data_IF_017408155053
#
_entry.id   IF_017408155053
#
_cell.length_a   1.000
_cell.length_b   1.000
_cell.length_c   1.000
_cell.angle_alpha   90.00
_cell.angle_beta   90.00
_cell.angle_gamma   90.00
#
_symmetry.space_group_name_H-M   'P 1'
#
loop_
_entity.id
_entity.type
_entity.pdbx_description
1 polymer ?
#
# COMPACT_ATOMS: atom_id res chain seq x y z
N UNK A 1 -24.79 14.40 0.12
CA UNK A 1 -23.40 13.94 -0.21
C UNK A 1 -23.40 13.74 1.72
N UNK A 2 -23.43 12.57 2.07
CA UNK A 2 -23.39 11.95 3.24
C UNK A 2 -22.29 12.21 4.15
N UNK A 3 -21.91 13.07 5.04
CA UNK A 3 -20.64 13.68 5.60
C UNK A 3 -20.28 12.47 6.15
N UNK A 4 -19.26 11.70 5.99
CA UNK A 4 -18.44 10.63 6.07
C UNK A 4 -17.84 11.29 7.94
N UNK A 5 -18.21 10.71 8.96
CA UNK A 5 -17.19 11.31 10.02
C UNK A 5 -15.82 10.60 9.85
N UNK A 6 -15.06 11.41 9.76
CA UNK A 6 -13.71 11.43 9.67
C UNK A 6 -13.12 10.33 11.27
N UNK A 7 -12.53 9.49 10.97
CA UNK A 7 -12.01 8.72 11.94
C UNK A 7 -10.41 9.33 12.39
N UNK A 8 -10.44 9.02 13.63
CA UNK A 8 -9.06 9.85 14.31
C UNK A 8 -7.66 9.14 13.54
N UNK A 9 -6.29 9.91 13.75
CA UNK A 9 -5.35 9.29 12.82
C UNK A 9 -4.87 7.85 13.66
N UNK A 10 -5.44 7.43 15.17
CA UNK A 10 -5.08 6.19 15.71
C UNK A 10 -5.92 4.93 15.30
N UNK A 11 -7.14 5.61 14.70
CA UNK A 11 -8.27 4.68 14.84
C UNK A 11 -8.12 4.09 13.15
N UNK A 12 -7.46 5.39 12.07
CA UNK A 12 -7.07 4.79 10.95
C UNK A 12 -5.85 3.87 10.86
N UNK A 13 -5.19 3.92 11.66
CA UNK A 13 -3.75 3.35 11.96
C UNK A 13 -4.47 1.65 12.12
N UNK A 14 -5.36 1.46 13.05
CA UNK A 14 -6.14 0.51 13.37
C UNK A 14 -6.84 -0.43 12.40
N UNK A 15 -7.44 0.26 11.51
CA UNK A 15 -8.33 -0.06 10.94
C UNK A 15 -7.52 -0.19 9.08
N UNK A 16 -6.65 0.73 8.98
CA UNK A 16 -5.32 -0.14 7.77
C UNK A 16 -4.80 -1.17 8.39
N UNK A 17 -3.84 -1.40 9.56
CA UNK A 17 -3.77 -2.45 10.00
C UNK A 17 -4.50 -3.96 10.05
N UNK A 18 -5.78 -3.34 10.08
CA UNK A 18 -6.75 -4.84 10.16
C UNK A 18 -7.07 -5.23 8.84
N UNK A 19 -7.14 -4.41 7.74
CA UNK A 19 -7.64 -4.29 6.12
C UNK A 19 -6.63 -4.90 5.88
N UNK A 20 -5.25 -4.52 6.20
CA UNK A 20 -4.20 -5.12 5.41
C UNK A 20 -3.58 -6.95 5.41
N UNK A 21 -4.19 -6.77 6.68
CA UNK A 21 -3.90 -8.41 7.18
C UNK A 21 -3.90 -9.43 5.71
N UNK A 22 -2.86 -9.36 5.50
CA UNK A 22 -1.95 -10.85 4.49
C UNK A 22 -1.72 -12.20 4.56
N UNK A 23 -1.42 -12.13 5.96
CA UNK A 23 -1.18 -13.48 6.60
C UNK A 23 -2.56 -14.83 6.62
N UNK A 24 -3.53 -14.23 6.60
CA UNK A 24 -4.75 -14.94 6.03
C UNK A 24 -4.80 -15.60 4.82
N UNK A 25 -4.38 -15.01 3.31
CA UNK A 25 -4.98 -15.36 2.33
C UNK A 25 -3.07 -15.97 2.12
N UNK A 26 -1.92 -15.44 3.01
CA UNK A 26 -0.50 -16.00 2.41
C UNK A 26 -0.53 -17.64 3.12
N UNK A 27 -1.49 -17.99 4.13
CA UNK A 27 -1.71 -19.52 4.92
C UNK A 27 -2.77 -20.36 4.03
N UNK A 28 -3.71 -19.09 3.48
CA UNK A 28 -4.98 -20.00 2.75
C UNK A 28 -4.67 -20.80 1.45
N UNK A 29 -4.08 -19.88 0.58
CA UNK A 29 -3.78 -20.02 -0.52
C UNK A 29 -2.94 -21.44 -0.61
N UNK A 30 -1.67 -21.90 0.19
CA UNK A 30 -0.90 -22.93 0.10
C UNK A 30 -1.73 -24.30 0.71
N UNK A 31 -2.50 -24.07 1.45
CA UNK A 31 -3.70 -25.03 2.07
C UNK A 31 -4.80 -25.55 0.45
N UNK A 32 -5.13 -24.48 0.61
CA UNK A 32 -5.93 -24.75 -1.61
C UNK A 32 -4.85 -25.19 -2.11
N UNK A 33 -3.86 -25.03 -2.32
CA UNK A 33 -2.74 -25.60 -3.41
C UNK A 33 -2.52 -27.19 -2.98
N UNK A 34 -2.10 -27.45 -1.50
CA UNK A 34 -2.27 -28.88 -0.99
C UNK A 34 -4.09 -29.77 -1.48
N UNK A 35 -4.81 -29.30 -0.93
CA UNK A 35 -6.04 -29.53 -1.63
C UNK A 35 -5.93 -29.89 -3.34
N UNK A 36 -5.94 -29.33 -3.83
CA UNK A 36 -5.64 -28.96 -5.38
C UNK A 36 -5.31 -30.47 -5.95
N UNK A 37 -3.78 -30.41 -5.36
CA UNK A 37 -2.76 -31.35 -5.55
C UNK A 37 -3.41 -32.94 -5.49
N UNK A 38 -3.73 -33.50 -4.21
CA UNK A 38 -4.92 -34.04 -3.68
C UNK A 38 -5.64 -34.72 -4.33
N UNK A 39 -6.61 -33.67 -4.89
CA UNK A 39 -7.77 -33.97 -5.91
C UNK A 39 -7.64 -34.45 -6.90
N UNK A 40 -6.01 -34.27 -7.34
CA UNK A 40 -5.36 -34.50 -8.98
C UNK A 40 -6.05 -35.85 -9.28
N UNK A 41 -6.01 -36.73 -8.91
CA UNK A 41 -6.41 -37.91 -9.49
C UNK A 41 -7.95 -38.18 -9.93
N UNK A 42 -8.88 -36.92 -9.14
CA UNK A 42 -10.13 -36.78 -8.90
C UNK A 42 -10.86 -36.11 -10.24
N UNK A 43 -9.74 -35.37 -10.66
CA UNK A 43 -10.22 -33.90 -12.01
C UNK A 43 -9.73 -34.39 -13.30
N UNK A 44 -10.35 -34.21 -14.18
CA UNK A 44 -10.27 -34.50 -15.70
C UNK A 44 -8.78 -33.43 -16.04
N UNK A 45 -7.89 -33.84 -16.57
CA UNK A 45 -6.74 -33.40 -17.11
C UNK A 45 -5.55 -32.33 -16.32
N UNK A 46 -4.85 -31.83 -16.42
CA UNK A 46 -4.33 -30.94 -15.48
C UNK A 46 -4.55 -29.85 -14.58
N UNK A 47 -6.56 -29.55 -15.00
CA UNK A 47 -6.62 -28.23 -13.75
C UNK A 47 -6.54 -28.42 -12.60
N UNK A 48 -6.34 -29.45 -11.72
CA UNK A 48 -5.82 -29.65 -10.28
C UNK A 48 -4.58 -29.03 -9.81
N UNK A 49 -3.50 -29.14 -11.17
CA UNK A 49 -2.14 -29.25 -10.88
C UNK A 49 -1.95 -27.46 -11.59
N UNK A 50 -2.82 -27.18 -12.23
CA UNK A 50 -3.23 -25.72 -12.73
C UNK A 50 -3.40 -25.02 -11.32
N UNK A 51 -4.66 -25.25 -11.08
CA UNK A 51 -5.10 -24.48 -9.69
C UNK A 51 -4.15 -24.75 -8.74
N UNK A 52 -3.49 -25.96 -8.35
CA UNK A 52 -2.34 -26.28 -7.13
C UNK A 52 -1.20 -24.96 -7.27
N UNK A 53 -0.44 -24.98 -8.21
CA UNK A 53 0.28 -24.00 -8.79
C UNK A 53 0.11 -22.47 -8.85
N UNK A 54 -1.35 -22.05 -9.23
CA UNK A 54 -1.49 -20.89 -9.24
C UNK A 54 -1.72 -20.59 -7.49
N UNK A 55 -2.94 -21.46 -7.01
CA UNK A 55 -2.82 -21.03 -5.30
C UNK A 55 -1.35 -20.75 -4.73
N UNK A 56 -0.48 -22.24 -4.96
CA UNK A 56 1.19 -21.23 -4.67
C UNK A 56 1.86 -20.46 -5.09
N UNK A 57 1.36 -19.83 -5.94
CA UNK A 57 1.83 -18.46 -6.27
C UNK A 57 0.92 -17.54 -6.06
N UNK A 58 0.30 -17.57 -6.08
CA UNK A 58 -0.74 -16.06 -4.74
C UNK A 58 -0.12 -16.43 -3.03
N UNK A 59 -0.18 -17.49 -2.91
CA UNK A 59 0.20 -17.79 -1.50
C UNK A 59 2.17 -17.38 -1.53
N UNK A 60 2.55 -17.35 -1.88
CA UNK A 60 3.99 -16.43 -2.10
C UNK A 60 3.93 -15.39 -1.78
N UNK A 61 3.21 -14.32 -2.99
CA UNK A 61 2.53 -13.26 -3.40
C UNK A 61 1.96 -12.72 -1.77
N UNK A 62 1.10 -13.28 -1.69
CA UNK A 62 0.45 -12.75 -0.21
C UNK A 62 1.55 -12.86 0.95
N UNK A 63 3.10 -14.28 1.05
CA UNK A 63 3.63 -14.20 2.39
C UNK A 63 4.31 -12.88 2.04
N UNK A 64 4.93 -12.16 1.04
CA UNK A 64 5.90 -11.33 0.24
C UNK A 64 4.72 -10.06 1.06
N UNK A 65 3.94 -9.96 0.41
CA UNK A 65 3.51 -8.90 0.88
C UNK A 65 3.33 -8.47 2.42
N UNK A 66 2.68 -9.67 3.54
CA UNK A 66 2.85 -9.25 4.83
C UNK A 66 4.12 -9.38 5.11
N UNK A 67 4.89 -9.78 4.82
CA UNK A 67 6.85 -9.76 5.13
C UNK A 67 6.70 -7.86 4.97
N UNK A 68 6.17 -7.76 3.54
CA UNK A 68 6.46 -5.96 3.33
C UNK A 68 6.11 -5.50 4.02
N UNK A 69 5.01 -5.15 4.99
CA UNK A 69 4.32 -5.07 5.95
C UNK A 69 4.50 -4.80 6.99
N UNK A 70 5.08 -5.84 7.54
CA UNK A 70 5.83 -6.20 8.83
C UNK A 70 6.95 -5.11 8.74
N UNK A 71 8.02 -4.83 7.46
CA UNK A 71 8.81 -3.67 7.42
C UNK A 71 8.54 -2.62 7.46
N UNK A 72 7.56 -2.37 6.99
CA UNK A 72 6.67 -1.10 7.13
C UNK A 72 6.93 -0.18 8.55
N UNK A 73 7.36 -0.38 9.77
CA UNK A 73 7.67 0.18 10.77
C UNK A 73 9.58 0.13 11.05
N UNK A 74 10.30 0.23 10.03
CA UNK A 74 11.37 0.37 9.96
C UNK A 74 11.85 2.12 10.04
N UNK A 75 12.37 2.83 10.88
CA UNK A 75 13.07 3.67 10.63
C UNK A 75 13.79 4.63 9.93
N UNK A 76 14.29 3.18 8.74
CA UNK A 76 15.05 3.84 7.50
C UNK A 76 14.55 4.61 6.39
N UNK A 77 13.29 4.48 6.56
CA UNK A 77 11.99 5.79 5.83
C UNK A 77 12.19 7.20 6.24
N UNK A 78 13.01 7.62 6.91
CA UNK A 78 12.46 8.96 7.43
C UNK A 78 13.97 9.79 6.82
N UNK A 79 14.24 10.05 6.08
CA UNK A 79 15.69 10.66 5.18
C UNK A 79 15.43 12.08 5.82
N UNK A 80 16.63 12.69 6.58
CA UNK A 80 17.26 13.43 7.05
C UNK A 80 17.80 14.61 5.98
N UNK A 81 17.61 15.48 5.50
CA UNK A 81 18.17 16.20 4.31
C UNK A 81 18.59 17.51 4.46
N UNK A 82 20.10 17.41 4.93
CA UNK A 82 20.68 18.48 5.12
C UNK A 82 20.83 19.82 4.60
N UNK A 83 20.08 20.70 5.09
CA UNK A 83 19.61 22.09 5.05
C UNK A 83 18.40 22.21 4.55
N UNK A 84 17.78 20.94 4.63
CA UNK A 84 16.04 21.61 3.93
C UNK A 84 15.24 20.83 5.09
N UNK A 85 15.15 19.98 5.44
CA UNK A 85 14.50 19.05 6.60
C UNK A 85 14.12 17.98 7.01
N UNK A 86 13.37 17.38 7.19
CA UNK A 86 13.18 15.91 7.30
C UNK A 86 12.21 15.39 6.24
N UNK A 87 12.18 14.66 5.72
CA UNK A 87 11.50 14.14 4.76
C UNK A 87 11.14 11.91 4.93
N UNK A 88 9.72 11.91 4.60
CA UNK A 88 9.13 10.92 4.59
C UNK A 88 9.52 10.19 3.16
N UNK A 89 10.03 9.09 2.95
CA UNK A 89 9.89 8.38 1.82
C UNK A 89 8.76 7.04 1.40
N UNK A 90 7.68 7.15 0.73
CA UNK A 90 7.09 5.89 0.36
C UNK A 90 7.41 4.78 0.67
N UNK A 91 6.71 3.65 0.77
CA UNK A 91 7.63 2.39 0.93
C UNK A 91 6.59 1.75 -0.25
N UNK A 92 7.09 1.34 -1.26
CA UNK A 92 6.47 0.97 -2.52
C UNK A 92 6.74 -0.29 -2.74
N UNK A 93 7.33 -1.46 -1.87
CA UNK A 93 7.16 -2.91 -1.65
C UNK A 93 5.69 -3.30 -1.73
N UNK A 94 5.05 -2.80 -1.08
CA UNK A 94 3.41 -3.27 -1.40
C UNK A 94 3.07 -3.09 -2.59
N UNK A 95 3.08 -1.72 -3.35
CA UNK A 95 2.70 -1.54 -4.82
C UNK A 95 3.51 -2.51 -5.52
N UNK A 96 4.86 -2.68 -5.50
CA UNK A 96 5.37 -3.34 -6.36
C UNK A 96 5.19 -4.67 -6.00
N UNK A 97 4.70 -5.63 -4.94
CA UNK A 97 4.34 -6.75 -4.91
C UNK A 97 3.05 -7.11 -5.25
N UNK A 98 2.12 -5.97 -5.10
CA UNK A 98 0.75 -5.91 -5.81
C UNK A 98 0.76 -6.20 -7.23
N UNK A 99 1.62 -5.01 -7.93
CA UNK A 99 1.73 -5.78 -9.16
C UNK A 99 2.68 -6.92 -9.80
N UNK A 100 3.24 -7.56 -9.06
CA UNK A 100 3.79 -8.78 -9.04
C UNK A 100 3.03 -9.83 -9.42
N UNK A 101 1.67 -9.66 -8.26
CA UNK A 101 0.65 -10.79 -7.85
C UNK A 101 -0.18 -10.35 -9.30
N UNK A 102 -0.59 -9.00 -9.32
CA UNK A 102 -1.39 -8.98 -10.60
C UNK A 102 -0.71 -9.79 -12.11
N UNK A 103 0.52 -9.28 -12.28
CA UNK A 103 1.50 -9.69 -13.25
C UNK A 103 1.31 -10.85 -13.72
N UNK A 104 1.39 -12.00 -12.23
CA UNK A 104 1.37 -13.56 -12.08
C UNK A 104 0.01 -13.78 -12.49
N UNK A 105 -1.28 -13.20 -11.82
CA UNK A 105 -2.38 -13.51 -12.01
C UNK A 105 -2.89 -13.27 -13.85
N UNK A 106 -2.02 -12.30 -14.78
CA UNK A 106 -2.55 -11.92 -16.09
C UNK A 106 -1.87 -13.19 -17.15
N UNK A 107 -0.46 -13.83 -16.49
CA UNK A 107 -0.06 -15.08 -16.95
C UNK A 107 -0.40 -16.08 -16.81
N UNK A 108 -1.25 -16.24 -16.17
CA UNK A 108 -2.35 -17.39 -15.93
C UNK A 108 -2.78 -18.41 -17.13
N UNK A 109 -2.85 -17.66 -17.68
CA UNK A 109 -3.71 -18.35 -19.33
C UNK A 109 -2.47 -19.40 -20.30
N UNK A 110 -1.41 -18.38 -20.55
CA UNK A 110 0.19 -19.15 -20.84
C UNK A 110 0.63 -20.21 -20.38
N UNK A 111 0.57 -20.06 -18.75
CA UNK A 111 0.86 -21.03 -17.85
C UNK A 111 0.01 -21.73 -18.17
N UNK A 112 -1.16 -22.08 -18.15
CA UNK A 112 -2.04 -23.14 -18.33
C UNK A 112 -2.53 -23.56 -19.78
N UNK A 113 -2.26 -22.93 -20.52
CA UNK A 113 -1.60 -24.14 -21.93
C UNK A 113 0.05 -24.42 -21.75
N UNK A 114 0.53 -24.19 -21.65
CA UNK A 114 2.00 -24.86 -21.33
C UNK A 114 1.85 -26.24 -20.30
N UNK A 115 0.93 -25.97 -19.54
CA UNK A 115 0.93 -27.04 -18.47
C UNK A 115 0.25 -27.92 -19.08
N UNK A 116 -0.98 -27.62 -19.85
CA UNK A 116 -1.96 -29.02 -20.46
C UNK A 116 -1.20 -29.42 -21.47
N UNK A 117 -0.77 -28.80 -22.30
CA UNK A 117 -0.11 -29.21 -23.30
C UNK A 117 1.28 -30.20 -23.35
N UNK A 118 1.87 -29.58 -22.12
CA UNK A 118 3.10 -30.90 -21.77
C UNK A 118 2.75 -31.87 -20.72
N UNK A 119 1.76 -32.05 -20.30
CA UNK A 119 1.16 -32.49 -18.82
C UNK A 119 -0.17 -33.57 -19.32
N UNK A 120 -0.83 -33.37 -19.87
CA UNK A 120 -2.12 -33.96 -20.18
C UNK A 120 -2.98 -34.55 -21.65
N UNK A 121 -2.35 -33.95 -22.47
CA UNK A 121 -2.84 -34.16 -23.93
C UNK A 121 -4.12 -33.79 -23.99
N UNK A 122 -5.22 -33.77 -23.35
CA UNK A 122 -6.57 -33.88 -23.11
C UNK A 122 -7.30 -32.73 -24.11
N UNK A 123 -7.68 -33.07 -25.02
CA UNK A 123 -8.36 -31.82 -25.64
C UNK A 123 -9.34 -30.87 -24.74
N UNK A 124 -10.54 -31.90 -23.83
CA UNK A 124 -11.34 -31.48 -22.68
C UNK A 124 -10.88 -30.61 -21.72
N UNK A 125 -9.30 -31.12 -21.63
CA UNK A 125 -8.35 -30.60 -20.79
C UNK A 125 -8.11 -28.98 -21.11
N UNK A 126 -7.87 -29.12 -22.28
CA UNK A 126 -6.67 -28.28 -22.79
C UNK A 126 -8.07 -27.01 -22.90
N UNK A 127 -9.35 -27.26 -23.30
CA UNK A 127 -10.58 -26.21 -23.68
C UNK A 127 -10.61 -25.78 -22.11
N UNK A 128 -11.28 -26.42 -21.78
CA UNK A 128 -11.19 -25.61 -19.82
C UNK A 128 -10.13 -25.23 -19.26
N UNK A 129 -8.90 -25.68 -19.07
CA UNK A 129 -8.18 -24.60 -18.63
C UNK A 129 -7.58 -23.86 -19.53
N UNK A 130 -7.67 -23.10 -20.93
CA UNK A 130 -8.23 -21.91 -21.56
C UNK A 130 -9.02 -21.13 -21.36
N UNK A 131 -10.33 -21.26 -21.01
CA UNK A 131 -11.26 -20.58 -20.78
C UNK A 131 -10.62 -20.05 -19.46
N UNK A 132 -10.83 -21.23 -18.88
CA UNK A 132 -10.58 -20.43 -17.20
C UNK A 132 -8.95 -20.07 -17.00
N UNK A 133 -8.09 -20.18 -17.69
CA UNK A 133 -7.07 -19.15 -17.89
C UNK A 133 -7.14 -17.87 -18.54
N UNK A 134 -7.92 -17.94 -19.26
CA UNK A 134 -8.14 -16.35 -20.07
C UNK A 134 -9.22 -15.80 -19.32
N UNK A 135 -10.38 -16.11 -18.36
CA UNK A 135 -11.04 -15.52 -17.79
C UNK A 135 -10.04 -15.46 -16.57
N UNK A 136 -9.99 -16.24 -15.67
CA UNK A 136 -8.66 -15.12 -14.55
C UNK A 136 -7.68 -14.12 -15.14
N UNK A 137 -6.80 -14.27 -16.53
CA UNK A 137 -6.03 -13.14 -16.94
C UNK A 137 -6.93 -12.28 -17.06
N UNK A 138 -8.19 -12.12 -17.51
CA UNK A 138 -8.55 -11.24 -17.83
C UNK A 138 -9.18 -10.02 -16.96
N UNK A 139 -9.98 -10.94 -15.49
CA UNK A 139 -10.01 -10.51 -14.34
C UNK A 139 -8.86 -9.47 -13.85
N UNK A 140 -7.54 -10.64 -13.75
CA UNK A 140 -6.85 -9.87 -13.01
C UNK A 140 -5.84 -8.26 -13.88
N UNK A 141 -6.47 -8.49 -15.38
CA UNK A 141 -5.97 -7.32 -16.16
C UNK A 141 -7.03 -6.28 -15.67
N UNK A 142 -8.21 -6.46 -15.65
CA UNK A 142 -9.24 -5.26 -15.28
C UNK A 142 -8.74 -4.98 -13.69
N UNK A 143 -8.22 -5.83 -12.91
CA UNK A 143 -7.81 -5.23 -11.43
C UNK A 143 -6.59 -4.43 -11.46
N UNK A 144 -5.66 -4.88 -12.47
CA UNK A 144 -4.63 -4.13 -12.61
C UNK A 144 -5.00 -2.45 -13.12
N UNK A 145 -5.57 -2.96 -14.19
CA UNK A 145 -5.89 -1.20 -14.80
C UNK A 145 -7.13 -0.33 -14.07
N UNK A 146 -7.45 -0.97 -13.02
CA UNK A 146 -8.39 -0.11 -12.15
C UNK A 146 -7.75 -0.03 -10.92
N UNK A 147 -6.34 -0.33 -10.79
CA UNK A 147 -5.42 -0.30 -9.56
C UNK A 147 -4.92 1.21 -9.61
N UNK A 148 -5.49 2.18 -9.20
CA UNK A 148 -5.15 4.00 -8.74
C UNK A 148 -2.82 3.97 -8.83
N UNK A 149 -2.72 3.40 -8.21
CA UNK A 149 -1.20 2.74 -8.10
C UNK A 149 -0.23 2.19 -9.16
N UNK A 150 -0.07 2.66 -10.35
CA UNK A 150 0.60 2.20 -11.24
C UNK A 150 2.32 2.60 -10.72
N UNK A 151 2.68 1.54 -10.85
CA UNK A 151 4.41 1.91 -10.93
C UNK A 151 5.13 3.28 -11.88
N UNK A 152 4.26 3.33 -13.13
CA UNK A 152 4.98 4.69 -14.24
C UNK A 152 4.05 5.54 -13.47
N UNK A 153 3.33 5.34 -12.50
CA UNK A 153 2.57 6.69 -12.07
C UNK A 153 3.19 6.98 -10.76
N UNK A 154 3.77 6.60 -10.37
CA UNK A 154 4.14 6.82 -8.90
C UNK A 154 5.43 7.29 -8.67
N UNK A 155 5.62 9.03 -8.28
CA UNK A 155 6.46 10.12 -8.18
C UNK A 155 7.43 9.13 -7.06
N UNK A 156 9.04 9.16 -7.31
CA UNK A 156 9.83 8.64 -6.33
C UNK A 156 10.37 9.51 -5.15
N UNK A 157 9.68 11.02 -4.68
CA UNK A 157 10.05 12.10 -4.39
C UNK A 157 9.65 11.25 -3.06
N UNK A 158 9.66 12.25 -1.71
CA UNK A 158 9.07 12.15 -0.58
C UNK A 158 7.49 12.71 -0.81
N UNK A 159 6.96 12.09 0.26
CA UNK A 159 5.18 12.00 0.50
C UNK A 159 5.08 13.21 1.67
N UNK A 160 5.70 12.89 2.33
CA UNK A 160 5.78 14.05 3.17
C UNK A 160 7.07 15.16 3.70
N UNK A 161 7.50 15.97 3.90
CA UNK A 161 8.41 17.47 3.79
C UNK A 161 8.39 18.06 4.78
N UNK A 162 8.69 18.03 5.98
CA UNK A 162 8.69 18.97 7.08
C UNK A 162 10.07 20.04 6.99
N UNK A 163 10.31 21.00 6.51
CA UNK A 163 10.85 22.14 6.45
C UNK A 163 10.75 23.22 7.51
N UNK A 164 11.77 24.44 8.00
CA UNK A 164 11.28 25.33 8.88
C UNK A 164 10.04 26.14 8.35
N UNK A 165 9.77 26.35 7.08
CA UNK A 165 8.63 27.38 6.36
C UNK A 165 7.48 26.58 6.08
N UNK A 166 7.55 25.39 6.15
CA UNK A 166 6.06 24.77 5.51
C UNK A 166 6.51 23.31 5.97
N UNK A 167 5.13 22.53 6.00
CA UNK A 167 4.78 21.52 5.43
C UNK A 167 4.18 21.03 4.34
N UNK A 168 5.07 20.04 3.70
CA UNK A 168 4.64 19.66 2.76
C UNK A 168 3.83 17.86 2.40
N UNK A 169 2.87 18.09 2.09
CA UNK A 169 1.99 17.07 1.45
C UNK A 169 2.02 16.28 -0.06
N UNK A 170 1.96 15.13 -0.57
CA UNK A 170 1.94 14.36 -1.60
C UNK A 170 1.42 13.15 -1.42
N UNK A 171 0.21 12.55 -2.83
CA UNK A 171 0.09 11.70 -2.80
C UNK A 171 1.04 10.74 -3.64
N UNK A 172 0.84 9.61 -3.66
CA UNK A 172 1.88 8.92 -4.35
C UNK A 172 2.03 9.50 -5.92
N UNK A 173 0.54 9.31 -6.25
CA UNK A 173 0.37 9.58 -8.04
C UNK A 173 0.36 11.67 -8.26
N UNK A 174 0.69 12.03 -7.90
CA UNK A 174 0.40 13.35 -7.64
C UNK A 174 1.86 14.17 -7.77
N UNK A 175 1.87 15.17 -9.40
CA UNK A 175 3.06 15.23 -9.94
C UNK A 175 3.50 16.49 -9.17
N UNK A 176 2.81 17.44 -8.46
CA UNK A 176 3.54 18.38 -7.23
C UNK A 176 2.85 18.08 -5.76
N UNK A 177 4.10 18.38 -4.85
CA UNK A 177 3.72 18.71 -3.14
C UNK A 177 2.93 20.02 -3.16
N UNK A 178 1.43 19.75 -2.37
CA UNK A 178 1.01 21.05 -1.75
C UNK A 178 1.66 21.24 -0.38
N UNK A 179 2.03 22.57 -0.59
CA UNK A 179 3.18 22.76 0.60
C UNK A 179 2.00 24.00 1.57
N UNK A 180 1.78 23.80 2.81
CA UNK A 180 1.42 24.60 3.74
C UNK A 180 2.44 25.40 5.07
N UNK A 181 2.19 26.47 4.66
CA UNK A 181 2.94 27.45 5.74
C UNK A 181 2.81 27.22 7.50
N UNK A 182 3.56 26.87 7.85
CA UNK A 182 3.52 26.71 9.50
C UNK A 182 2.56 27.95 10.23
N UNK A 183 2.66 28.84 9.63
CA UNK A 183 1.90 30.28 9.74
C UNK A 183 0.08 29.96 9.81
N UNK A 184 -0.19 28.94 8.72
CA UNK A 184 -1.21 28.61 8.75
C UNK A 184 -1.88 27.33 9.22
N UNK A 185 -1.51 26.93 10.59
CA UNK A 185 -1.80 26.34 11.47
C UNK A 185 -2.08 25.07 10.86
N UNK A 186 -1.15 23.95 10.16
CA UNK A 186 -1.89 22.88 9.04
C UNK A 186 -1.90 21.97 9.94
N UNK A 187 -3.72 21.39 10.42
CA UNK A 187 -4.13 20.40 11.31
C UNK A 187 -4.62 19.02 10.79
N UNK A 188 -4.64 17.95 11.08
CA UNK A 188 -5.13 16.78 10.25
C UNK A 188 -6.10 16.81 11.42
N UNK A 189 -7.11 16.80 10.36
CA UNK A 189 -8.78 16.55 10.46
C UNK A 189 -8.91 15.32 10.72
N UNK A 190 -8.78 13.97 10.17
CA UNK A 190 -8.73 12.92 10.27
C UNK A 190 -8.32 11.79 9.20
N UNK A 191 -8.79 10.71 8.72
CA UNK A 191 -9.13 10.02 7.64
C UNK A 191 -10.37 9.83 7.21
N UNK A 192 -10.46 9.34 6.22
CA UNK A 192 -11.82 8.52 5.35
C UNK A 192 -11.84 7.25 6.17
N UNK A 193 -13.02 6.93 7.05
CA UNK A 193 -13.27 5.56 7.58
C UNK A 193 -12.42 4.09 6.44
N UNK A 194 -11.55 3.42 6.90
CA UNK A 194 -11.00 2.40 5.88
C UNK A 194 -12.25 1.37 6.61
N UNK A 195 -13.15 1.29 5.84
CA UNK A 195 -14.30 -0.32 6.18
C UNK A 195 -14.13 -1.92 5.28
N UNK A 196 -13.48 -1.53 4.18
CA UNK A 196 -13.56 -2.72 3.30
C UNK A 196 -11.94 -2.21 2.31
N UNK A 197 -11.04 -3.25 2.85
CA UNK A 197 -10.20 -4.17 2.18
C UNK A 197 -9.61 -3.40 0.91
N UNK A 198 -8.71 -3.68 0.59
CA UNK A 198 -8.08 -4.17 -1.19
C UNK A 198 -7.70 -2.84 -1.51
N UNK A 199 -8.69 -1.92 -1.91
CA UNK A 199 -8.95 -0.88 -2.88
C UNK A 199 -9.25 0.41 -1.97
N UNK A 200 -9.36 0.47 -0.94
CA UNK A 200 -9.78 1.62 0.08
C UNK A 200 -8.39 2.57 0.37
N UNK A 201 -8.13 3.66 -0.35
CA UNK A 201 -7.22 4.71 0.24
C UNK A 201 -7.33 5.25 1.54
N UNK A 202 -5.70 5.53 2.36
CA UNK A 202 -6.06 6.28 3.52
C UNK A 202 -5.82 7.78 2.99
N UNK A 203 -7.13 8.33 2.86
CA UNK A 203 -7.38 9.50 2.32
C UNK A 203 -6.91 10.58 4.08
N UNK A 204 -6.27 11.20 3.69
CA UNK A 204 -5.86 12.15 5.11
C UNK A 204 -6.36 13.55 4.42
N UNK A 205 -7.02 14.00 5.45
CA UNK A 205 -7.74 15.57 5.50
C UNK A 205 -7.18 16.46 6.23
N UNK A 206 -6.58 17.47 5.51
CA UNK A 206 -5.86 18.19 6.23
C UNK A 206 -6.60 19.67 6.39
N UNK A 207 -6.41 20.65 7.38
CA UNK A 207 -6.88 21.75 7.27
C UNK A 207 -5.97 22.82 7.70
N UNK A 208 -6.22 24.15 7.11
CA UNK A 208 -5.10 25.07 7.38
C UNK A 208 -5.74 26.51 7.63
N UNK A 209 -5.19 27.34 8.47
CA UNK A 209 -6.32 28.76 8.63
C UNK A 209 -5.75 29.52 7.00
N UNK A 210 -7.16 29.90 6.91
CA UNK A 210 -7.66 30.51 6.00
C UNK A 210 -7.94 29.79 4.25
N UNK A 211 -8.12 28.11 4.35
CA UNK A 211 -8.42 27.69 3.81
C UNK A 211 -10.25 27.25 3.95
N UNK A 212 -10.86 27.26 3.20
CA UNK A 212 -12.46 27.17 3.24
C UNK A 212 -12.64 25.35 2.94
N UNK A 213 -12.30 24.82 2.60
CA UNK A 213 -12.14 23.16 2.63
C UNK A 213 -10.88 22.31 3.19
N UNK A 214 -10.86 21.45 3.68
CA UNK A 214 -9.98 20.24 3.54
C UNK A 214 -9.45 19.91 2.41
N UNK A 215 -8.24 19.71 2.16
CA UNK A 215 -7.09 19.23 1.51
C UNK A 215 -7.26 17.72 1.40
N UNK A 216 -7.32 16.88 0.77
CA UNK A 216 -7.80 15.59 1.06
C UNK A 216 -6.04 14.86 0.48
N UNK A 217 -5.39 13.86 0.85
CA UNK A 217 -4.02 13.39 -0.14
C UNK A 217 -4.10 11.60 0.65
N UNK A 218 -3.78 10.77 -0.25
CA UNK A 218 -3.98 9.92 -0.59
C UNK A 218 -1.84 8.99 0.39
N UNK A 219 -2.39 8.37 1.62
CA UNK A 219 -1.00 8.35 1.96
C UNK A 219 -1.03 6.52 2.29
N UNK A 220 -1.35 6.24 0.94
CA UNK A 220 -0.78 5.10 0.58
C UNK A 220 0.57 4.84 0.51
N UNK A 221 1.45 3.89 0.96
CA UNK A 221 2.80 3.82 0.94
C UNK A 221 3.32 4.32 2.48
N UNK A 222 2.80 5.30 3.33
CA UNK A 222 3.55 5.71 4.38
C UNK A 222 3.76 5.21 4.96
N UNK A 223 5.29 4.66 5.29
CA UNK A 223 6.18 3.67 6.54
C UNK A 223 5.85 3.75 8.01
N UNK A 224 5.02 5.08 8.05
CA UNK A 224 4.83 5.61 9.36
C UNK A 224 3.61 5.54 9.92
N UNK A 225 2.98 5.16 11.29
CA UNK A 225 1.89 5.43 11.92
C UNK A 225 1.52 6.95 11.55
N UNK A 226 -0.26 6.98 10.71
CA UNK A 226 -1.03 8.27 10.46
C UNK A 226 -0.45 8.98 12.25
N UNK A 227 -0.63 7.97 13.14
CA UNK A 227 -0.94 8.86 14.28
C UNK A 227 0.06 9.52 15.09
N UNK A 228 1.44 9.07 14.59
CA UNK A 228 2.87 10.10 14.52
C UNK A 228 3.15 11.17 14.01
N UNK A 229 2.58 10.81 12.48
CA UNK A 229 2.95 11.95 11.86
C UNK A 229 1.76 13.16 12.39
N UNK A 230 0.50 13.14 12.88
CA UNK A 230 -0.77 13.73 12.79
C UNK A 230 0.66 14.43 14.77
N UNK A 231 1.01 13.84 15.55
CA UNK A 231 1.88 13.97 16.80
C UNK A 231 3.28 14.71 16.33
N UNK A 232 3.59 14.70 15.58
CA UNK A 232 5.02 15.62 14.40
C UNK A 232 4.65 16.88 14.29
N UNK A 233 3.29 16.83 13.93
CA UNK A 233 2.49 18.33 12.67
C UNK A 233 1.81 18.77 14.34
N UNK A 234 1.01 18.44 14.52
CA UNK A 234 0.92 18.97 16.18
C UNK A 234 2.00 19.23 16.95
N UNK A 235 3.14 18.73 17.16
CA UNK A 235 4.40 19.40 18.03
C UNK A 235 5.12 20.38 17.68
N UNK A 236 5.37 20.81 16.01
CA UNK A 236 5.86 21.33 15.36
C UNK A 236 4.53 23.06 15.27
N UNK A 237 3.21 22.86 15.27
CA UNK A 237 2.35 24.13 15.36
C UNK A 237 2.37 24.35 17.21
N UNK A 238 2.91 23.25 18.10
CA UNK A 238 3.00 24.28 19.40
C UNK A 238 4.19 24.82 20.03
N UNK A 239 5.22 24.81 18.98
CA UNK A 239 6.28 24.69 19.40
C UNK A 239 7.24 25.61 17.90
N UNK A 240 6.61 26.73 17.66
CA UNK A 240 7.49 27.33 16.23
C UNK A 240 9.01 27.45 16.52
N UNK A 241 9.61 27.65 17.58
CA UNK A 241 10.95 27.95 17.56
C UNK A 241 11.90 26.55 17.36
N UNK A 242 10.94 25.52 17.49
CA UNK A 242 11.90 24.26 17.05
C UNK A 242 12.03 24.07 15.55
N UNK A 243 10.90 24.79 14.94
CA UNK A 243 11.14 24.66 13.64
C UNK A 243 12.38 25.14 12.63
N UNK A 244 12.96 25.83 12.90
CA UNK A 244 14.49 26.46 12.48
C UNK A 244 15.32 25.03 13.12
N UNK A 245 15.16 24.73 13.97
CA UNK A 245 16.14 23.32 14.35
C UNK A 245 15.99 21.73 13.46
N UNK A 246 14.90 21.73 12.48
CA UNK A 246 14.66 20.80 11.31
C UNK A 246 15.90 20.88 10.36
N UNK A 247 16.90 21.64 10.13
CA UNK A 247 17.55 21.78 9.43
C UNK A 247 19.09 21.15 10.12
N UNK A 248 18.86 20.91 11.28
CA UNK A 248 19.91 20.79 12.05
C UNK A 248 20.02 18.93 12.52
N UNK A 249 20.98 18.33 12.79
CA UNK A 249 20.61 16.52 13.29
C UNK A 249 19.95 16.95 14.60
N UNK A 250 20.08 17.86 15.68
CA UNK A 250 19.13 18.00 16.44
C UNK A 250 17.86 17.81 16.38
N UNK A 251 17.07 18.72 15.21
CA UNK A 251 15.72 18.43 15.28
C UNK A 251 15.53 17.03 14.38
N UNK A 252 16.20 16.68 13.70
CA UNK A 252 16.17 15.40 12.98
C UNK A 252 15.95 14.22 14.15
N UNK A 253 16.65 14.66 15.32
CA UNK A 253 16.77 13.59 16.15
C UNK A 253 15.29 13.36 17.23
N UNK A 254 15.09 15.20 17.49
CA UNK A 254 13.70 15.01 18.01
C UNK A 254 12.21 14.60 17.10
N UNK A 255 12.73 14.44 15.92
CA UNK A 255 11.28 14.53 15.42
C UNK A 255 11.38 12.77 15.16
N UNK A 256 12.61 12.22 14.85
CA UNK A 256 12.88 10.98 15.05
C UNK A 256 11.95 10.08 16.19
N UNK A 257 12.34 10.98 17.85
CA UNK A 257 12.17 10.46 18.85
C UNK A 257 10.48 10.12 18.99
N UNK A 258 10.05 11.27 18.25
CA UNK A 258 8.09 11.55 18.21
C UNK A 258 7.76 9.92 17.33
N UNK A 259 8.87 10.09 16.25
CA UNK A 259 8.24 9.08 15.34
C UNK A 259 8.37 7.49 15.66
N UNK A 260 8.83 7.04 16.45
CA UNK A 260 9.70 6.10 17.50
C UNK A 260 8.89 5.88 18.22
N UNK A 261 8.26 6.54 18.72
CA UNK A 261 7.69 6.96 19.99
C UNK A 261 7.09 5.59 20.28
N UNK A 262 6.81 4.52 21.36
CA UNK A 262 5.88 3.60 21.75
C UNK A 262 4.39 4.21 21.60
#
# INVERSE_FOLDING_TARGET
MAHSTLVSPSEADKQYAKTNNLVRPAVFFPVAAVIFLLLSGYMPGGIALFFSGYCLLLGIASAFLAVAQMFRRNDGWVVHVEGKGLSIRPTLAIVRTQHIAFGIGIACAPIAIIIEVLVTHSAVGTVLSLVTGLLLSTMFYFMFMSSPHRLWLIHQGPIIEFTPEHVAFQSLIDKSATQIPWQCHPTIRGFDPITNSTYQLPLMHVSADGTDRDMVFDMTGTPIPFSRVDNLVTYFNNRPEKLAKLTSPEGSRVARAILTAP
#
